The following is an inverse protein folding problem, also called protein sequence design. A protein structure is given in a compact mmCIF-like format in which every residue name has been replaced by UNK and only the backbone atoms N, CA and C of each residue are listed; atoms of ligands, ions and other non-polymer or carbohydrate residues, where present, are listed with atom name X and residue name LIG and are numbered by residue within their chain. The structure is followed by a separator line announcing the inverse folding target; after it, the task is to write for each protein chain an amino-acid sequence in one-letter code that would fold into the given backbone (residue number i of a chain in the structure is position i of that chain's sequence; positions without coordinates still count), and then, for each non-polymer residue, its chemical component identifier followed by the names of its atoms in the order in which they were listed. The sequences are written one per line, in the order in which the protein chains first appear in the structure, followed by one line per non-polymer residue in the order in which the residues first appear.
data_IF_962338054908
#
_entry.id   IF_962338054908
#
_cell.length_a   1.000
_cell.length_b   1.000
_cell.length_c   1.000
_cell.angle_alpha   90.00
_cell.angle_beta   90.00
_cell.angle_gamma   90.00
#
_symmetry.space_group_name_H-M   'P 1'
#
loop_
_entity.id
_entity.type
_entity.pdbx_description
1 polymer ?
#
# COMPACT_ATOMS: atom_id res chain seq x y z
N UNK A 1 -18.29 -16.00 0.74
CA UNK A 1 -17.05 -16.19 1.81
C UNK A 1 -16.73 -17.66 2.39
N UNK A 2 -17.64 -17.96 3.54
CA UNK A 2 -17.27 -18.93 4.50
C UNK A 2 -17.23 -20.01 3.99
N UNK A 3 -17.70 -20.09 2.62
CA UNK A 3 -17.31 -22.02 1.75
C UNK A 3 -15.55 -21.51 1.14
N UNK A 4 -15.32 -20.36 0.70
CA UNK A 4 -14.04 -20.48 0.28
C UNK A 4 -12.77 -20.26 1.48
N UNK A 5 -13.15 -19.74 2.56
CA UNK A 5 -12.59 -20.14 3.48
C UNK A 5 -12.44 -21.49 3.97
N UNK A 6 -13.56 -21.99 3.85
CA UNK A 6 -13.96 -23.61 4.78
C UNK A 6 -12.86 -24.33 3.51
N UNK A 7 -12.83 -24.22 2.48
CA UNK A 7 -12.20 -25.44 1.33
C UNK A 7 -10.50 -24.90 0.95
N UNK A 8 -10.39 -23.49 1.40
CA UNK A 8 -9.02 -22.54 0.80
C UNK A 8 -8.25 -22.66 1.72
N UNK A 9 -8.98 -22.16 2.62
CA UNK A 9 -7.99 -21.55 4.11
C UNK A 9 -7.89 -22.25 5.30
N UNK A 10 -9.50 -23.49 5.71
CA UNK A 10 -8.95 -24.03 6.20
C UNK A 10 -7.67 -25.48 6.61
N UNK A 11 -7.36 -25.96 4.76
CA UNK A 11 -6.64 -26.59 4.37
C UNK A 11 -5.37 -26.13 5.41
N UNK A 12 -4.77 -24.90 4.99
CA UNK A 12 -3.79 -24.31 5.45
C UNK A 12 -3.77 -24.04 6.89
N UNK A 13 -4.92 -23.53 7.20
CA UNK A 13 -4.77 -23.45 8.73
C UNK A 13 -4.74 -24.74 9.41
N UNK A 14 -5.20 -26.07 8.83
CA UNK A 14 -4.50 -27.34 9.47
C UNK A 14 -2.81 -27.46 9.43
N UNK A 15 -2.61 -27.58 8.37
CA UNK A 15 -1.04 -27.45 7.83
C UNK A 15 -0.57 -26.34 9.13
N UNK A 16 -0.84 -25.03 9.02
CA UNK A 16 -0.01 -24.44 10.20
C UNK A 16 -0.50 -24.42 11.65
N UNK A 17 -1.41 -25.49 11.81
CA UNK A 17 -1.44 -26.06 13.56
C UNK A 17 -0.24 -26.77 13.52
N UNK A 18 -0.46 -28.00 12.44
CA UNK A 18 0.94 -28.47 12.35
C UNK A 18 1.91 -28.78 12.84
N UNK A 19 2.37 -27.32 12.01
CA UNK A 19 3.44 -26.46 11.80
C UNK A 19 3.92 -25.92 13.65
N UNK A 20 3.20 -25.16 13.39
CA UNK A 20 3.12 -25.03 15.60
C UNK A 20 3.25 -25.47 16.31
N UNK A 21 2.80 -26.84 16.15
CA UNK A 21 2.98 -28.16 17.04
C UNK A 21 4.30 -28.73 16.98
N UNK A 22 4.91 -28.68 15.57
CA UNK A 22 6.76 -29.10 15.12
C UNK A 22 7.63 -27.94 16.02
N UNK A 23 6.95 -26.56 16.04
CA UNK A 23 7.91 -25.98 16.58
C UNK A 23 7.86 -25.58 17.59
N UNK A 24 6.86 -25.55 18.57
CA UNK A 24 6.22 -25.87 20.08
C UNK A 24 7.33 -27.04 20.34
N UNK A 25 7.74 -28.30 19.84
CA UNK A 25 8.06 -29.55 19.95
C UNK A 25 9.92 -29.45 20.05
N UNK A 26 10.37 -28.74 18.44
CA UNK A 26 11.57 -27.92 18.72
C UNK A 26 11.99 -27.20 19.61
N UNK A 27 11.23 -26.17 20.08
CA UNK A 27 11.71 -25.50 21.15
C UNK A 27 11.59 -26.02 22.56
N UNK A 28 10.85 -26.70 22.75
CA UNK A 28 11.04 -27.42 24.14
C UNK A 28 12.06 -28.64 24.12
N UNK A 29 12.46 -28.90 22.75
CA UNK A 29 13.85 -30.35 22.91
C UNK A 29 14.85 -28.87 22.77
N UNK A 30 14.99 -27.99 22.23
CA UNK A 30 16.24 -26.80 22.47
C UNK A 30 16.25 -26.52 23.98
N UNK A 31 15.18 -26.35 24.49
CA UNK A 31 15.30 -25.73 26.28
C UNK A 31 16.09 -26.71 27.40
N UNK A 32 15.66 -27.86 27.18
CA UNK A 32 16.18 -29.59 27.68
C UNK A 32 17.63 -29.54 27.17
N UNK A 33 17.78 -29.16 26.21
CA UNK A 33 19.42 -29.36 25.88
C UNK A 33 20.47 -28.69 25.55
N UNK A 34 19.80 -27.22 25.92
CA UNK A 34 20.99 -25.97 26.15
C UNK A 34 21.91 -25.90 26.77
N UNK A 35 21.85 -27.00 27.97
CA UNK A 35 23.08 -26.91 28.74
C UNK A 35 23.88 -27.86 28.32
N UNK A 36 24.29 -28.68 27.39
CA UNK A 36 24.91 -29.66 26.86
C UNK A 36 25.83 -28.78 26.03
N UNK A 37 27.32 -29.84 26.60
CA UNK A 37 28.74 -28.74 25.96
C UNK A 37 28.43 -28.82 24.32
N UNK A 38 27.86 -29.81 23.66
CA UNK A 38 27.89 -29.91 21.81
C UNK A 38 26.80 -29.99 21.51
N UNK A 39 25.50 -29.23 22.01
CA UNK A 39 24.58 -29.09 21.54
C UNK A 39 24.22 -28.60 20.34
N UNK A 40 23.96 -27.96 19.17
CA UNK A 40 23.56 -26.53 18.22
C UNK A 40 21.81 -27.21 18.33
N UNK A 41 21.44 -26.02 18.64
CA UNK A 41 19.99 -25.80 18.52
C UNK A 41 19.47 -25.69 17.30
N UNK A 42 18.25 -26.84 16.95
CA UNK A 42 17.69 -27.23 15.57
C UNK A 42 16.84 -25.63 15.33
N UNK A 43 17.30 -24.97 14.40
CA UNK A 43 15.90 -24.45 13.85
C UNK A 43 14.19 -24.76 13.22
N UNK A 44 13.41 -24.39 13.46
CA UNK A 44 12.32 -24.55 12.46
C UNK A 44 11.85 -24.01 11.04
N UNK A 45 12.30 -24.93 10.48
CA UNK A 45 11.81 -24.13 8.83
C UNK A 45 11.01 -24.49 8.33
N UNK A 46 9.74 -24.68 8.66
CA UNK A 46 8.70 -24.94 8.38
C UNK A 46 7.79 -23.78 8.23
N UNK A 47 7.31 -23.45 6.80
CA UNK A 47 5.94 -22.06 6.70
C UNK A 47 5.01 -22.01 7.35
N UNK A 48 4.69 -21.43 8.15
CA UNK A 48 3.36 -20.59 8.59
C UNK A 48 2.73 -19.37 7.68
N UNK A 49 1.62 -19.76 7.10
CA UNK A 49 1.02 -18.82 6.20
C UNK A 49 -0.31 -17.68 6.51
N UNK A 50 -0.99 -18.56 7.40
CA UNK A 50 -2.19 -17.73 8.44
C UNK A 50 -1.18 -16.90 9.36
N UNK A 51 -1.45 -15.62 9.68
CA UNK A 51 -0.68 -14.67 10.43
C UNK A 51 -1.87 -13.99 11.20
N UNK A 52 -1.71 -13.85 12.44
CA UNK A 52 -2.30 -13.21 13.28
C UNK A 52 -2.35 -11.47 12.54
N UNK A 53 -3.19 -10.61 13.48
CA UNK A 53 -3.03 -9.57 13.41
C UNK A 53 -2.24 -8.68 14.00
N UNK A 54 -1.75 -9.25 15.02
CA UNK A 54 -1.19 -8.24 15.97
C UNK A 54 0.50 -9.43 15.74
N UNK A 55 0.54 -9.75 14.50
CA UNK A 55 2.77 -10.32 14.37
C UNK A 55 3.36 -9.41 14.43
N UNK A 56 4.46 -9.55 14.89
CA UNK A 56 5.56 -8.47 15.09
C UNK A 56 6.00 -8.12 13.68
N UNK A 57 7.05 -7.02 13.18
CA UNK A 57 8.02 -6.93 12.32
C UNK A 57 8.97 -8.10 12.27
N UNK A 58 9.29 -8.21 13.20
CA UNK A 58 10.68 -9.85 13.50
C UNK A 58 9.89 -10.99 13.11
N UNK A 59 9.15 -11.23 13.65
CA UNK A 59 8.46 -12.75 13.07
C UNK A 59 7.84 -12.55 11.64
N UNK A 60 7.32 -11.33 11.17
CA UNK A 60 6.75 -11.32 9.97
C UNK A 60 7.82 -11.69 9.19
N UNK A 61 9.03 -10.75 8.78
CA UNK A 61 10.13 -10.90 8.11
C UNK A 61 10.71 -12.52 8.79
N UNK A 62 10.82 -13.73 9.52
CA UNK A 62 11.04 -14.63 10.04
C UNK A 62 10.56 -15.85 9.49
N UNK A 63 8.92 -15.55 9.15
CA UNK A 63 7.58 -16.34 8.58
C UNK A 63 7.83 -16.05 7.36
N UNK A 64 8.04 -14.66 6.66
CA UNK A 64 8.38 -14.57 5.32
C UNK A 64 9.31 -15.22 4.89
N UNK A 65 10.94 -15.31 5.21
CA UNK A 65 11.39 -15.92 4.47
C UNK A 65 11.67 -17.54 4.74
N UNK A 66 10.97 -17.93 6.19
CA UNK A 66 10.74 -19.85 5.57
C UNK A 66 9.38 -19.87 4.67
N UNK A 67 8.49 -19.22 4.68
CA UNK A 67 7.57 -19.47 3.70
C UNK A 67 8.60 -19.47 2.04
N UNK A 68 9.87 -19.19 2.09
CA UNK A 68 10.03 -18.86 0.84
C UNK A 68 9.17 -18.20 -0.59
N UNK A 69 9.05 -18.43 -1.39
CA UNK A 69 7.98 -18.19 -2.36
C UNK A 69 6.60 -17.85 -1.95
N UNK A 70 6.21 -18.58 -1.08
CA UNK A 70 4.89 -18.85 -0.52
C UNK A 70 4.08 -17.66 -0.31
N UNK A 71 3.11 -17.05 -0.17
CA UNK A 71 2.12 -16.26 0.05
C UNK A 71 1.84 -16.49 1.62
N UNK A 72 1.95 -15.56 2.61
CA UNK A 72 1.56 -15.33 3.86
C UNK A 72 -0.10 -14.32 3.65
N UNK A 73 -0.77 -14.61 4.78
CA UNK A 73 -1.78 -13.84 4.46
C UNK A 73 -2.34 -13.48 6.20
N UNK A 74 -2.91 -11.78 6.24
CA UNK A 74 -3.38 -11.67 7.57
C UNK A 74 -4.65 -11.15 7.18
N UNK A 75 -5.95 -11.92 7.61
CA UNK A 75 -7.08 -12.12 7.69
C UNK A 75 -8.03 -11.17 9.23
N UNK A 76 -8.24 -10.10 9.03
CA UNK A 76 -9.00 -9.13 10.36
C UNK A 76 -10.53 -8.98 10.32
N UNK A 77 -11.07 -9.54 11.01
CA UNK A 77 -12.79 -9.73 10.80
C UNK A 77 -13.26 -7.96 11.57
N UNK A 78 -12.20 -7.27 11.89
CA UNK A 78 -12.20 -5.71 12.37
C UNK A 78 -11.17 -5.14 12.28
N UNK A 79 -10.85 -4.61 11.31
CA UNK A 79 -9.85 -3.64 11.36
C UNK A 79 -9.13 -2.78 12.02
N UNK A 80 -9.88 -2.42 13.42
CA UNK A 80 -9.56 -2.21 14.68
C UNK A 80 -8.72 -2.63 15.26
N UNK A 81 -8.73 -3.90 15.38
CA UNK A 81 -7.52 -5.09 16.22
C UNK A 81 -6.44 -4.69 15.41
N UNK A 82 -5.81 -4.58 14.12
CA UNK A 82 -4.59 -3.61 13.30
C UNK A 82 -4.72 -2.54 13.57
N UNK A 83 -5.15 -1.68 13.82
CA UNK A 83 -5.28 -0.17 13.99
C UNK A 83 -4.66 -0.19 15.96
N UNK A 84 -5.12 -0.89 16.54
CA UNK A 84 -4.67 -1.16 17.75
C UNK A 84 -3.15 -1.32 18.21
N UNK A 85 -2.47 -2.64 17.55
CA UNK A 85 -1.22 -3.45 16.81
C UNK A 85 -0.54 -2.82 16.90
N UNK A 86 -0.57 -1.74 15.84
CA UNK A 86 0.18 -0.85 15.40
C UNK A 86 0.92 0.31 16.31
N UNK A 87 -0.31 0.61 16.62
CA UNK A 87 0.09 2.43 17.55
C UNK A 87 0.26 1.40 19.33
N UNK A 88 0.65 -0.01 19.44
CA UNK A 88 1.28 -0.34 20.33
C UNK A 88 3.06 0.15 20.41
N UNK A 89 3.73 0.33 19.24
CA UNK A 89 5.07 1.16 18.86
C UNK A 89 5.27 1.28 17.84
N UNK A 90 6.90 1.57 17.76
CA UNK A 90 7.26 1.70 16.31
C UNK A 90 7.59 0.09 15.52
N UNK A 91 7.54 -0.62 16.16
CA UNK A 91 8.19 -2.06 16.20
C UNK A 91 6.68 -2.60 15.50
N UNK A 92 5.59 -2.10 15.83
CA UNK A 92 4.53 -2.39 15.30
C UNK A 92 3.90 -1.82 13.86
N UNK A 93 4.41 -0.78 13.56
CA UNK A 93 4.23 -0.33 13.12
C UNK A 93 4.24 -1.02 11.02
N UNK A 94 3.29 -1.13 10.19
CA UNK A 94 3.64 -1.57 8.79
C UNK A 94 2.97 -1.00 7.84
N UNK A 95 2.63 -0.17 8.04
CA UNK A 95 2.24 0.95 6.73
C UNK A 95 2.73 0.93 5.62
N UNK A 96 4.72 1.30 5.81
CA UNK A 96 5.54 0.47 5.09
C UNK A 96 5.61 -0.86 4.29
N UNK A 97 5.75 -1.77 4.88
CA UNK A 97 5.10 -3.19 5.09
C UNK A 97 4.38 -3.20 3.60
N UNK A 98 3.31 -3.05 4.48
CA UNK A 98 1.82 -2.92 3.27
C UNK A 98 2.03 -2.34 1.83
N UNK A 99 2.51 -1.38 2.18
CA UNK A 99 2.83 -0.62 0.70
C UNK A 99 3.71 -1.16 -0.15
N UNK A 100 4.77 -2.14 0.29
CA UNK A 100 5.74 -2.68 -0.27
C UNK A 100 5.35 -4.12 -0.33
N UNK A 101 4.40 -4.80 0.09
CA UNK A 101 3.81 -5.78 -0.81
C UNK A 101 3.13 -5.89 -1.70
N UNK A 102 2.41 -4.91 -2.14
CA UNK A 102 1.89 -4.54 -2.63
C UNK A 102 1.96 -4.94 -4.26
N UNK A 103 4.05 -4.54 -4.55
CA UNK A 103 4.56 -4.56 -5.62
C UNK A 103 5.33 -5.40 -5.41
N UNK A 104 5.58 -6.39 -4.51
CA UNK A 104 5.90 -7.79 -3.78
C UNK A 104 7.40 -7.21 -4.05
N UNK A 105 7.41 -6.12 -2.98
CA UNK A 105 9.17 -5.32 -3.00
C UNK A 105 9.93 -6.69 -2.06
N UNK A 106 11.37 -5.73 -2.04
CA UNK A 106 11.99 -6.66 -0.95
C UNK A 106 11.90 -5.79 0.42
N UNK A 107 11.86 -6.36 1.44
CA UNK A 107 12.34 -5.55 2.70
C UNK A 107 12.90 -6.43 3.80
N UNK A 108 13.40 -5.89 4.84
CA UNK A 108 14.33 -6.80 5.70
C UNK A 108 14.40 -5.91 6.97
N UNK A 109 15.08 -6.54 8.31
CA UNK A 109 15.82 -6.31 9.10
C UNK A 109 17.28 -6.62 9.81
N UNK A 110 17.77 -5.38 10.08
CA UNK A 110 19.07 -5.63 10.30
C UNK A 110 19.23 -5.18 11.78
N UNK A 111 19.00 -5.31 12.91
CA UNK A 111 19.43 -4.66 14.11
C UNK A 111 20.41 -5.36 14.72
N UNK A 112 21.39 -4.51 15.52
CA UNK A 112 22.52 -5.04 16.22
C UNK A 112 21.92 -5.51 18.05
N UNK A 113 20.34 -5.99 17.58
CA UNK A 113 20.09 -7.08 19.46
C UNK A 113 20.33 -8.54 18.88
N UNK A 114 20.79 -9.38 20.00
CA UNK A 114 20.17 -10.39 20.29
C UNK A 114 18.96 -11.43 19.25
N UNK A 115 18.28 -10.61 19.85
CA UNK A 115 17.38 -11.12 19.93
C UNK A 115 16.40 -10.55 17.92
N UNK A 116 17.19 -10.26 17.08
CA UNK A 116 17.05 -9.53 15.68
C UNK A 116 17.08 -11.02 15.20
N UNK A 117 16.38 -10.76 14.13
CA UNK A 117 15.86 -11.49 13.10
C UNK A 117 16.65 -11.52 11.64
N UNK A 118 17.85 -12.00 11.20
CA UNK A 118 18.59 -10.46 10.01
C UNK A 118 18.27 -11.10 8.67
N UNK A 119 17.15 -10.97 7.58
CA UNK A 119 17.09 -11.66 6.53
C UNK A 119 16.53 -10.09 5.71
N UNK A 120 16.83 -9.86 4.73
CA UNK A 120 16.28 -9.61 3.54
C UNK A 120 15.18 -10.27 2.54
N UNK A 121 13.79 -10.16 2.80
CA UNK A 121 12.79 -10.85 2.17
C UNK A 121 11.72 -10.47 0.91
N UNK A 122 11.36 -10.89 0.48
CA UNK A 122 10.24 -10.73 -0.80
C UNK A 122 8.84 -10.49 -0.20
N UNK A 123 8.42 -9.52 -0.15
CA UNK A 123 6.51 -9.49 0.47
C UNK A 123 6.39 -10.07 -0.30
N UNK A 124 5.63 -11.12 0.04
CA UNK A 124 4.36 -12.10 -0.67
C UNK A 124 2.97 -11.88 0.51
N UNK A 125 2.86 -11.00 0.93
CA UNK A 125 1.97 -10.74 2.00
C UNK A 125 0.78 -10.40 1.08
N UNK A 126 -1.01 -10.84 1.52
CA UNK A 126 -2.06 -11.05 1.14
C UNK A 126 -2.64 -10.35 2.23
N UNK A 127 -4.13 -9.22 2.31
CA UNK A 127 -4.05 -8.41 3.51
C UNK A 127 -5.98 -8.64 3.10
N UNK A 128 -6.63 -9.39 3.90
CA UNK A 128 -7.91 -9.14 4.10
C UNK A 128 -8.52 -8.42 5.25
N UNK A 129 -9.27 -7.65 5.32
CA UNK A 129 -9.75 -6.01 6.21
C UNK A 129 -11.40 -5.88 6.33
N UNK A 130 -12.07 -6.11 7.57
CA UNK A 130 -13.46 -5.71 7.24
C UNK A 130 -13.60 -4.88 8.43
N UNK A 131 -14.52 -3.92 8.33
CA UNK A 131 -14.59 -3.05 9.74
C UNK A 131 -15.59 -2.18 9.35
N UNK A 132 -16.49 -0.94 9.84
CA UNK A 132 -17.54 0.17 10.06
C UNK A 132 -16.65 0.75 8.72
N UNK A 133 -17.06 2.11 8.28
CA UNK A 133 -16.95 2.98 7.57
C UNK A 133 -15.72 3.88 8.32
N UNK A 134 -16.36 4.21 10.37
CA UNK A 134 -15.59 4.69 10.65
C UNK A 134 -14.00 4.45 11.33
N UNK A 135 -14.06 2.74 11.00
CA UNK A 135 -12.97 1.85 11.42
C UNK A 135 -11.92 2.15 10.36
N UNK A 136 -12.51 1.71 9.18
CA UNK A 136 -11.60 1.91 8.00
C UNK A 136 -11.16 2.99 7.69
N UNK A 137 -11.69 4.47 7.97
CA UNK A 137 -11.22 6.21 7.84
C UNK A 137 -10.05 6.27 8.67
N UNK A 138 -10.53 5.37 10.46
CA UNK A 138 -9.30 5.91 11.64
C UNK A 138 -7.70 5.06 11.07
N UNK A 139 -7.88 3.74 10.20
CA UNK A 139 -6.95 2.87 9.62
C UNK A 139 -5.97 3.66 8.62
N UNK A 140 -7.13 4.44 8.02
CA UNK A 140 -6.49 5.20 6.64
C UNK A 140 -6.48 6.59 6.93
N UNK A 141 -5.58 7.17 7.98
CA UNK A 141 -6.18 8.71 8.25
C UNK A 141 -4.73 9.35 7.80
N UNK A 142 -3.73 8.53 7.21
CA UNK A 142 -2.52 9.12 6.90
C UNK A 142 -2.69 8.51 5.06
N UNK A 143 -3.53 9.60 4.18
CA UNK A 143 -3.55 9.46 2.90
C UNK A 143 -2.46 10.11 1.76
N UNK A 144 -1.76 10.86 2.34
CA UNK A 144 -0.13 10.98 1.77
C UNK A 144 0.60 9.65 1.61
N UNK A 145 0.89 8.91 2.77
CA UNK A 145 1.43 7.69 2.46
C UNK A 145 1.01 6.68 1.04
N UNK A 146 0.10 7.06 0.72
CA UNK A 146 -0.55 6.29 -0.78
C UNK A 146 -1.09 4.72 0.11
N UNK A 147 -1.39 4.25 1.05
CA UNK A 147 -1.23 3.38 1.20
C UNK A 147 -3.00 2.87 0.98
N UNK A 148 -3.98 3.84 0.66
CA UNK A 148 -5.23 3.56 0.61
C UNK A 148 -5.37 3.29 -0.53
N UNK A 149 -4.82 3.63 -1.68
CA UNK A 149 -4.89 3.62 -3.25
C UNK A 149 -4.53 1.68 -3.33
N UNK A 150 -3.91 1.37 -2.31
CA UNK A 150 -3.38 -0.01 -2.33
C UNK A 150 -4.27 -1.14 -1.88
N UNK A 151 -5.23 -1.15 -1.61
CA UNK A 151 -6.34 -1.42 -0.75
C UNK A 151 -7.63 -1.96 -2.17
N UNK A 152 -8.22 -2.90 -2.33
CA UNK A 152 -9.79 -2.41 -3.05
C UNK A 152 -10.51 -2.38 -1.95
N UNK A 153 -11.25 -1.74 -2.31
CA UNK A 153 -12.37 -1.42 -1.05
C UNK A 153 -13.61 -2.02 -1.67
N UNK A 154 -14.34 -2.68 -0.84
CA UNK A 154 -15.91 -3.20 -1.19
C UNK A 154 -16.76 -2.75 -0.32
N UNK A 155 -17.77 -1.94 -0.44
CA UNK A 155 -19.22 -1.65 0.69
C UNK A 155 -20.39 -2.99 0.81
N UNK A 156 -20.63 -3.02 2.13
CA UNK A 156 -21.51 -3.66 2.00
C UNK A 156 -23.22 -3.01 1.74
N UNK A 157 -23.81 -3.09 0.94
CA UNK A 157 -25.09 -2.40 0.37
C UNK A 157 -26.18 -2.38 1.80
N UNK A 158 -26.65 -1.19 2.41
CA UNK A 158 -27.50 -1.21 3.68
C UNK A 158 -28.56 -2.01 3.20
N UNK A 159 -28.78 -2.52 4.39
CA UNK A 159 -30.07 -3.44 4.12
C UNK A 159 -31.21 -3.02 5.26
N UNK A 160 -30.67 -1.91 5.80
CA UNK A 160 -31.54 -1.57 7.43
C UNK A 160 -33.44 -0.99 6.33
N UNK A 161 -33.92 -1.87 7.27
CA UNK A 161 -35.50 -1.89 6.61
C UNK A 161 -36.15 -2.57 5.52
N UNK A 162 -34.95 -3.35 4.63
CA UNK A 162 -34.87 -4.47 3.76
C UNK A 162 -35.61 -5.91 5.13
N UNK A 163 -36.35 -6.55 4.00
CA UNK A 163 -36.28 -7.81 4.58
C UNK A 163 -34.75 -8.66 4.21
N UNK A 164 -35.24 -9.53 5.36
CA UNK A 164 -33.25 -10.07 5.76
C UNK A 164 -33.88 -11.11 4.14
N UNK A 165 -32.69 -11.09 3.14
CA UNK A 165 -32.24 -11.64 2.51
C UNK A 165 -32.90 -13.38 2.73
N UNK A 166 -33.58 -13.80 1.64
CA UNK A 166 -33.72 -15.05 2.19
C UNK A 166 -32.47 -16.04 2.13
N UNK A 167 -31.97 -16.97 2.86
CA UNK A 167 -30.29 -17.30 2.82
C UNK A 167 -30.59 -17.86 1.75
N UNK A 168 -29.82 -17.73 0.88
CA UNK A 168 -29.44 -18.08 -0.50
C UNK A 168 -29.08 -19.82 -0.36
N UNK A 169 -29.90 -20.36 0.02
CA UNK A 169 -29.70 -21.96 0.25
C UNK A 169 -28.92 -22.89 -1.01
N UNK A 170 -28.09 -22.98 -1.32
CA UNK A 170 -27.63 -23.86 -2.53
C UNK A 170 -28.15 -25.13 -2.44
N UNK A 171 -28.39 -26.04 -3.45
CA UNK A 171 -29.02 -26.92 -3.47
C UNK A 171 -27.55 -28.00 -3.58
N UNK A 172 -27.30 -29.67 -2.74
CA UNK A 172 -26.56 -30.34 -2.35
C UNK A 172 -25.87 -30.23 -3.83
N UNK A 173 -26.28 -30.43 -4.54
CA UNK A 173 -25.45 -30.84 -5.94
C UNK A 173 -24.64 -29.68 -6.21
N UNK A 174 -25.16 -28.66 -6.64
CA UNK A 174 -24.06 -27.04 -6.85
C UNK A 174 -23.01 -26.87 -5.54
N UNK A 175 -23.34 -27.35 -4.33
CA UNK A 175 -22.39 -27.33 -2.79
C UNK A 175 -21.17 -28.34 -3.53
N UNK A 176 -21.45 -29.75 -3.92
CA UNK A 176 -20.71 -30.59 -4.34
C UNK A 176 -19.82 -29.97 -5.14
N UNK A 177 -20.25 -29.39 -6.26
CA UNK A 177 -19.70 -28.76 -7.34
C UNK A 177 -18.72 -27.79 -6.97
N UNK A 178 -19.08 -26.97 -6.26
CA UNK A 178 -18.57 -25.53 -6.40
C UNK A 178 -17.27 -26.09 -5.02
N UNK A 179 -17.34 -27.15 -3.74
CA UNK A 179 -16.47 -27.51 -3.30
C UNK A 179 -15.09 -28.28 -3.68
N UNK A 180 -15.60 -29.11 -5.09
CA UNK A 180 -14.66 -29.68 -5.71
C UNK A 180 -14.04 -29.27 -6.36
N UNK A 181 -14.54 -27.95 -6.96
CA UNK A 181 -13.62 -26.94 -7.69
C UNK A 181 -12.74 -26.01 -6.84
N UNK A 182 -12.99 -26.13 -5.60
CA UNK A 182 -11.96 -25.28 -4.87
C UNK A 182 -11.04 -25.80 -4.20
N UNK A 183 -11.51 -27.38 -3.77
CA UNK A 183 -10.14 -28.53 -3.64
C UNK A 183 -9.53 -28.83 -4.56
N UNK A 184 -9.79 -28.70 -5.80
CA UNK A 184 -9.09 -28.35 -7.00
C UNK A 184 -8.10 -27.20 -6.92
N UNK A 185 -8.88 -26.25 -7.08
CA UNK A 185 -7.74 -25.02 -6.51
C UNK A 185 -6.94 -25.07 -5.86
N UNK A 186 -7.32 -25.33 -4.54
CA UNK A 186 -6.32 -25.73 -3.76
C UNK A 186 -4.95 -26.65 -4.16
N UNK A 187 -5.07 -27.77 -4.79
CA UNK A 187 -4.23 -28.99 -4.97
C UNK A 187 -3.30 -27.96 -6.31
N UNK A 188 -4.26 -27.15 -7.18
CA UNK A 188 -3.13 -26.79 -8.30
C UNK A 188 -2.02 -25.19 -7.88
N UNK A 189 -2.92 -25.19 -6.58
CA UNK A 189 -2.03 -24.03 -5.59
C UNK A 189 -1.05 -24.05 -5.02
N UNK A 190 -1.18 -24.99 -3.98
CA UNK A 190 0.22 -26.04 -3.15
C UNK A 190 0.88 -26.74 -4.30
N UNK A 191 0.63 -27.38 -5.65
CA UNK A 191 1.35 -28.16 -6.19
C UNK A 191 2.64 -26.94 -7.23
N UNK A 192 2.11 -25.99 -7.41
CA UNK A 192 2.77 -24.98 -8.14
C UNK A 192 3.61 -24.58 -6.82
N UNK A 193 3.26 -24.54 -5.75
CA UNK A 193 4.13 -23.66 -4.48
C UNK A 193 5.22 -24.87 -4.02
N UNK A 194 4.79 -25.55 -4.06
CA UNK A 194 6.01 -26.72 -3.66
C UNK A 194 7.05 -26.94 -4.89
N UNK A 195 6.77 -27.11 -6.54
CA UNK A 195 7.81 -27.24 -6.94
C UNK A 195 8.09 -25.92 -7.89
N UNK A 196 7.71 -25.46 -7.09
CA UNK A 196 8.95 -23.79 -6.69
C UNK A 196 8.94 -23.46 -8.30
N UNK A 197 7.83 -23.57 -9.61
CA UNK A 197 8.12 -23.80 -10.38
C UNK A 197 7.39 -22.06 -10.69
N UNK A 198 7.79 -21.09 -11.42
CA UNK A 198 7.14 -19.86 -12.28
C UNK A 198 6.25 -20.10 -13.18
N UNK A 199 5.33 -19.86 -12.66
CA UNK A 199 4.35 -19.76 -14.09
C UNK A 199 4.47 -18.19 -15.09
N UNK A 200 4.88 -18.39 -16.04
CA UNK A 200 5.10 -17.07 -16.68
C UNK A 200 4.05 -17.15 -17.59
N UNK A 201 3.23 -16.02 -17.69
CA UNK A 201 2.08 -15.60 -18.52
C UNK A 201 2.21 -14.41 -19.69
N UNK A 202 1.96 -14.48 -20.57
CA UNK A 202 1.99 -13.17 -21.17
C UNK A 202 0.25 -12.47 -20.97
N UNK A 203 1.09 -11.06 -20.44
CA UNK A 203 0.21 -10.22 -20.22
C UNK A 203 -0.53 -8.77 -20.81
N UNK A 204 0.25 -9.39 -22.44
CA UNK A 204 0.45 -7.86 -23.07
C UNK A 204 -1.20 -7.52 -23.36
N UNK A 205 -2.19 -8.24 -23.68
CA UNK A 205 -3.15 -8.15 -24.73
C UNK A 205 -3.95 -7.53 -23.18
N UNK A 206 -4.11 -8.48 -22.04
CA UNK A 206 -4.65 -8.08 -20.56
C UNK A 206 -4.20 -6.58 -20.63
N UNK A 207 -3.09 -5.82 -20.86
CA UNK A 207 -2.38 -4.69 -20.24
C UNK A 207 -2.81 -3.55 -21.25
N UNK A 208 -3.24 -4.06 -22.27
CA UNK A 208 -3.83 -3.53 -23.51
C UNK A 208 -5.27 -3.17 -23.42
N UNK A 209 -5.99 -3.78 -22.88
CA UNK A 209 -7.46 -3.91 -22.63
C UNK A 209 -7.80 -2.85 -21.50
N UNK A 210 -6.76 -3.29 -20.33
CA UNK A 210 -6.80 -2.14 -18.73
C UNK A 210 -6.56 -1.17 -19.76
N UNK A 211 -5.37 -0.30 -20.87
CA UNK A 211 -5.33 0.79 -21.07
C UNK A 211 -6.35 1.02 -22.00
N UNK A 212 -6.66 0.57 -22.87
CA UNK A 212 -8.23 0.65 -23.76
C UNK A 212 -9.67 1.24 -22.62
N UNK A 213 -9.48 0.63 -21.73
CA UNK A 213 -10.46 0.93 -20.67
C UNK A 213 -10.43 2.34 -20.05
N UNK A 214 -9.08 2.51 -19.32
CA UNK A 214 -8.99 3.63 -18.62
C UNK A 214 -8.80 4.76 -19.86
N UNK A 215 -8.53 4.72 -20.85
CA UNK A 215 -8.54 5.87 -21.93
C UNK A 215 -9.98 6.19 -22.34
N UNK A 216 -10.76 5.30 -22.36
CA UNK A 216 -12.53 5.24 -22.64
C UNK A 216 -12.89 6.37 -21.14
N UNK A 217 -12.61 5.92 -20.26
CA UNK A 217 -13.15 6.39 -18.73
C UNK A 217 -12.58 8.14 -18.80
N UNK A 218 -11.65 8.09 -19.13
CA UNK A 218 -10.74 9.41 -19.11
C UNK A 218 -11.17 10.25 -20.02
N UNK A 219 -11.39 9.48 -21.61
CA UNK A 219 -12.11 10.35 -22.76
C UNK A 219 -13.88 11.08 -21.83
N UNK A 220 -14.22 10.16 -21.65
CA UNK A 220 -15.86 10.02 -20.64
C UNK A 220 -15.73 11.50 -19.66
N UNK A 221 -14.74 11.50 -18.69
CA UNK A 221 -14.36 12.55 -18.11
C UNK A 221 -14.39 13.73 -18.87
N UNK A 222 -13.13 14.14 -19.52
CA UNK A 222 -12.97 15.22 -20.20
C UNK A 222 -14.06 15.79 -20.93
N UNK A 223 -14.92 14.91 -21.35
CA UNK A 223 -15.96 15.66 -22.50
C UNK A 223 -16.88 15.75 -21.47
N UNK A 224 -17.36 15.79 -20.41
CA UNK A 224 -17.91 16.29 -19.10
C UNK A 224 -17.79 17.21 -18.48
N UNK A 225 -16.35 17.55 -18.76
CA UNK A 225 -15.61 18.63 -18.24
C UNK A 225 -15.34 18.31 -16.45
N UNK A 226 -15.26 17.24 -16.37
CA UNK A 226 -15.28 16.22 -14.88
C UNK A 226 -13.30 15.90 -14.53
N UNK A 227 -12.45 16.97 -13.72
CA UNK A 227 -11.37 16.40 -13.11
C UNK A 227 -11.49 15.99 -12.08
N UNK A 228 -11.19 14.89 -11.65
CA UNK A 228 -11.57 14.05 -10.76
C UNK A 228 -10.14 13.91 -9.90
N UNK A 229 -8.96 14.11 -9.70
CA UNK A 229 -7.47 14.10 -9.11
C UNK A 229 -7.77 12.59 -7.89
N UNK A 230 -8.90 12.77 -7.35
CA UNK A 230 -8.92 11.17 -6.45
C UNK A 230 -8.96 9.98 -7.45
N UNK A 231 -9.71 10.36 -8.66
CA UNK A 231 -10.09 8.89 -9.65
C UNK A 231 -8.84 8.93 -10.35
N UNK A 232 -8.04 9.26 -10.48
CA UNK A 232 -6.62 9.87 -11.55
C UNK A 232 -5.55 8.84 -10.65
N UNK A 233 -5.40 9.11 -9.22
CA UNK A 233 -4.60 8.64 -8.17
C UNK A 233 -5.50 7.31 -8.28
N UNK A 234 -6.18 6.86 -8.04
CA UNK A 234 -6.77 5.41 -7.80
C UNK A 234 -6.70 4.85 -9.07
N UNK A 235 -6.69 5.09 -10.31
CA UNK A 235 -6.90 4.11 -11.76
C UNK A 235 -4.53 4.20 -11.86
N UNK A 236 -4.24 4.69 -11.47
CA UNK A 236 -2.76 4.20 -11.19
C UNK A 236 -2.20 3.09 -10.91
N UNK A 237 -3.22 2.53 -9.42
CA UNK A 237 -3.15 1.64 -8.63
C UNK A 237 -4.06 0.30 -9.24
N UNK A 238 -5.31 0.49 -9.46
CA UNK A 238 -6.39 -0.21 -9.70
C UNK A 238 -6.03 -0.87 -11.16
N UNK A 239 -5.51 0.05 -11.70
CA UNK A 239 -4.75 -0.75 -13.73
C UNK A 239 -3.77 -1.95 -13.08
N UNK A 240 -2.91 -2.00 -12.26
CA UNK A 240 -2.23 -3.01 -11.72
C UNK A 240 -2.97 -4.22 -10.97
N UNK A 241 -3.89 -3.92 -10.34
CA UNK A 241 -5.14 -5.16 -9.68
C UNK A 241 -6.11 -5.35 -10.91
N UNK A 242 -6.51 -5.21 -11.69
CA UNK A 242 -6.94 -5.64 -13.39
C UNK A 242 -6.18 -6.52 -13.39
N UNK A 243 -4.77 -6.35 -13.78
CA UNK A 243 -3.51 -7.19 -14.48
C UNK A 243 -3.91 -8.82 -13.88
N UNK A 244 -3.09 -8.14 -12.51
CA UNK A 244 -3.46 -9.06 -11.48
C UNK A 244 -4.67 -10.19 -11.38
N UNK A 245 -5.26 -9.40 -11.63
CA UNK A 245 -6.89 -9.97 -11.37
C UNK A 245 -6.96 -10.91 -12.61
N UNK A 246 -7.14 -10.02 -13.82
CA UNK A 246 -6.74 -11.44 -14.82
C UNK A 246 -5.88 -12.11 -15.31
N UNK A 247 -4.72 -11.95 -14.60
CA UNK A 247 -3.94 -13.21 -14.84
C UNK A 247 -4.16 -14.23 -13.87
N UNK A 248 -5.03 -14.18 -12.22
CA UNK A 248 -5.38 -14.81 -11.67
C UNK A 248 -7.25 -15.47 -12.45
N UNK A 249 -7.88 -15.19 -13.14
CA UNK A 249 -8.65 -16.05 -13.39
C UNK A 249 -8.20 -17.13 -14.99
N UNK A 250 -7.51 -15.86 -15.34
CA UNK A 250 -6.90 -16.78 -17.38
C UNK A 250 -5.99 -18.00 -16.15
N UNK A 251 -5.07 -18.25 -14.82
CA UNK A 251 -4.67 -19.22 -15.22
C UNK A 251 -6.13 -20.37 -14.33
N UNK A 252 -6.88 -19.88 -13.41
CA UNK A 252 -8.31 -20.32 -13.24
C UNK A 252 -8.92 -20.73 -14.41
N UNK A 253 -8.81 -20.39 -15.81
CA UNK A 253 -9.74 -20.80 -17.01
C UNK A 253 -8.61 -21.62 -17.92
N UNK A 254 -7.82 -22.59 -17.36
CA UNK A 254 -6.54 -23.41 -18.04
C UNK A 254 -5.91 -22.95 -18.90
N UNK A 255 -5.62 -21.24 -18.14
CA UNK A 255 -4.70 -20.46 -19.02
C UNK A 255 -5.04 -19.49 -19.92
N UNK A 256 -6.81 -19.50 -20.58
CA UNK A 256 -6.96 -19.05 -21.59
C UNK A 256 -7.58 -17.57 -20.80
N UNK A 257 -7.31 -16.74 -21.55
CA UNK A 257 -7.68 -15.44 -21.58
C UNK A 257 -8.86 -15.37 -22.62
N UNK A 258 -9.81 -14.89 -21.94
CA UNK A 258 -11.35 -14.32 -22.73
C UNK A 258 -11.71 -13.00 -22.41
N UNK A 259 -13.23 -12.45 -23.10
CA UNK A 259 -13.45 -11.39 -22.77
C UNK A 259 -14.43 -11.47 -21.99
N UNK A 260 -15.35 -12.18 -21.80
CA UNK A 260 -15.61 -12.57 -20.44
C UNK A 260 -14.77 -11.87 -19.08
N UNK A 261 -13.55 -12.79 -18.63
CA UNK A 261 -12.46 -12.65 -17.81
C UNK A 261 -12.58 -11.34 -17.94
N UNK A 262 -11.90 -10.28 -18.68
CA UNK A 262 -12.15 -8.85 -19.19
C UNK A 262 -13.22 -8.12 -18.26
N UNK A 263 -14.19 -8.33 -18.99
CA UNK A 263 -15.40 -7.44 -18.63
C UNK A 263 -16.00 -7.72 -17.52
N UNK A 264 -15.89 -9.21 -16.87
CA UNK A 264 -15.62 -9.40 -15.39
C UNK A 264 -14.69 -8.67 -14.26
N UNK A 265 -13.71 -8.68 -14.61
CA UNK A 265 -12.83 -8.02 -14.22
C UNK A 265 -12.69 -6.32 -13.71
N UNK A 266 -12.94 -6.04 -14.87
CA UNK A 266 -12.61 -4.62 -15.50
C UNK A 266 -14.36 -3.80 -14.75
N UNK A 267 -15.17 -4.73 -14.67
CA UNK A 267 -16.34 -4.53 -13.82
C UNK A 267 -15.80 -4.52 -12.00
N UNK A 268 -15.92 -5.26 -11.84
CA UNK A 268 -15.29 -5.57 -10.21
C UNK A 268 -14.09 -4.48 -9.59
N UNK A 269 -13.17 -3.75 -10.79
CA UNK A 269 -12.38 -2.26 -10.53
C UNK A 269 -13.43 -1.56 -10.80
N UNK A 270 -13.93 -1.44 -11.71
CA UNK A 270 -14.45 -0.21 -11.44
C UNK A 270 -15.52 0.13 -10.36
N UNK A 271 -16.53 -0.97 -9.77
CA UNK A 271 -16.60 -0.95 -8.45
C UNK A 271 -16.29 -0.79 -7.63
N UNK A 272 -15.10 -1.09 -7.27
CA UNK A 272 -14.11 -1.11 -6.07
C UNK A 272 -13.41 0.46 -6.07
N UNK A 273 -13.22 0.95 -7.51
CA UNK A 273 -13.03 2.70 -7.63
C UNK A 273 -13.90 3.59 -7.14
N UNK A 274 -15.24 2.99 -7.49
CA UNK A 274 -16.58 3.72 -6.99
C UNK A 274 -16.59 3.76 -5.47
N UNK A 275 -16.68 2.83 -4.61
CA UNK A 275 -16.61 2.41 -3.37
C UNK A 275 -15.18 3.26 -2.90
N UNK A 276 -14.10 3.44 -3.14
CA UNK A 276 -13.05 4.00 -2.40
C UNK A 276 -13.46 5.54 -2.87
N UNK A 277 -14.29 6.41 -3.95
CA UNK A 277 -14.36 7.37 -4.20
C UNK A 277 -15.57 7.93 -3.09
N UNK A 278 -16.38 6.93 -3.02
CA UNK A 278 -17.75 7.35 -2.04
C UNK A 278 -16.82 7.00 -0.73
N UNK A 279 -15.99 6.54 -0.38
CA UNK A 279 -15.63 6.79 1.18
C UNK A 279 -14.77 8.03 1.64
N UNK A 280 -13.75 7.79 0.57
CA UNK A 280 -12.51 8.71 0.70
C UNK A 280 -11.75 9.44 -0.44
N UNK A 281 -12.84 9.65 -1.31
CA UNK A 281 -12.42 10.78 -2.11
C UNK A 281 -12.34 12.26 -2.38
N UNK A 282 -13.50 13.02 -1.61
CA UNK A 282 -12.73 13.94 -0.56
C UNK A 282 -11.85 14.30 0.01
N UNK A 283 -11.56 13.37 1.03
CA UNK A 283 -10.21 13.13 1.91
C UNK A 283 -9.07 13.47 1.04
N UNK A 284 -8.73 12.59 -0.14
CA UNK A 284 -8.05 12.30 -1.10
C UNK A 284 -7.92 13.34 -2.05
N UNK A 285 -8.73 14.22 -2.30
CA UNK A 285 -9.05 15.40 -3.35
C UNK A 285 -8.23 16.51 -2.51
N UNK A 286 -8.55 16.61 -0.95
CA UNK A 286 -8.59 17.90 -0.17
C UNK A 286 -6.64 17.61 0.30
N UNK A 287 -5.91 16.21 0.54
CA UNK A 287 -4.80 16.14 0.66
C UNK A 287 -4.05 16.51 -0.62
N UNK A 288 -4.55 16.22 -1.99
CA UNK A 288 -3.86 16.41 -3.55
C UNK A 288 -3.87 18.15 -3.36
N UNK A 289 -4.81 18.80 -3.44
CA UNK A 289 -4.78 20.03 -3.48
C UNK A 289 -3.85 20.66 -1.91
N UNK A 290 -3.69 20.26 -0.79
CA UNK A 290 -2.99 20.66 -0.11
C UNK A 290 -1.26 20.91 -0.39
N UNK A 291 -1.20 19.39 -0.68
CA UNK A 291 0.71 19.14 -0.78
C UNK A 291 0.34 19.91 -2.30
N UNK A 292 0.17 19.96 -3.13
CA UNK A 292 0.18 20.90 -4.55
C UNK A 292 0.27 22.83 -4.15
N UNK A 293 -0.45 22.84 -3.49
CA UNK A 293 -0.23 24.07 -2.29
C UNK A 293 1.07 24.49 -2.01
N UNK A 294 0.95 23.30 -0.99
CA UNK A 294 2.59 23.24 -0.61
C UNK A 294 4.13 23.17 -1.21
N UNK A 295 3.74 22.57 -2.33
CA UNK A 295 4.66 22.44 -3.43
C UNK A 295 5.22 23.59 -4.53
N UNK A 296 3.72 24.50 -4.72
CA UNK A 296 4.06 25.84 -5.25
C UNK A 296 4.16 27.17 -4.40
N UNK A 297 4.61 27.17 -2.82
CA UNK A 297 4.64 27.74 -2.33
C UNK A 297 5.98 27.53 -1.99
N UNK A 298 6.64 26.53 -1.43
CA UNK A 298 8.22 25.78 -1.85
C UNK A 298 8.91 26.28 -2.89
N UNK A 299 8.16 26.06 -4.38
CA UNK A 299 9.01 26.69 -5.46
C UNK A 299 8.99 28.05 -5.61
N UNK A 300 7.62 28.40 -4.75
CA UNK A 300 8.03 30.18 -4.98
C UNK A 300 9.23 30.78 -3.68
N UNK A 301 9.42 29.71 -2.65
CA UNK A 301 10.46 30.24 -1.75
C UNK A 301 11.73 29.97 -2.08
N UNK A 302 11.86 29.10 -3.40
CA UNK A 302 13.27 28.47 -3.68
C UNK A 302 13.38 29.44 -5.10
N UNK A 303 12.46 30.37 -5.31
CA UNK A 303 12.65 31.17 -6.43
C UNK A 303 13.26 32.80 -5.83
N UNK A 304 12.51 32.83 -4.69
CA UNK A 304 12.85 33.63 -3.65
C UNK A 304 14.55 33.50 -3.18
N UNK A 305 15.27 32.89 -2.39
CA UNK A 305 16.50 32.74 -2.89
C UNK A 305 17.66 32.60 -3.96
N UNK A 306 16.82 32.17 -4.59
CA UNK A 306 17.36 32.61 -6.26
C UNK A 306 17.42 34.01 -6.59
N UNK A 307 16.53 35.04 -5.96
CA UNK A 307 16.55 36.48 -6.38
C UNK A 307 17.56 37.08 -5.57
N UNK A 308 18.16 36.53 -4.20
CA UNK A 308 19.52 37.26 -3.80
C UNK A 308 20.30 36.64 -4.78
N UNK A 309 20.80 35.58 -5.09
CA UNK A 309 21.62 35.28 -6.26
C UNK A 309 21.87 36.24 -7.19
N UNK A 310 20.80 36.62 -7.77
CA UNK A 310 20.66 38.26 -8.81
C UNK A 310 21.07 39.49 -8.11
N UNK A 311 21.40 39.39 -6.93
CA UNK A 311 21.27 41.06 -7.02
C UNK A 311 22.71 41.57 -6.24
N UNK A 312 23.63 42.22 -6.05
CA UNK A 312 24.66 42.36 -5.83
C UNK A 312 24.93 42.11 -3.95
N UNK A 313 26.34 41.97 -3.44
CA UNK A 313 27.11 41.81 -2.39
C UNK A 313 25.70 42.24 -1.29
N UNK A 314 25.72 44.01 -1.92
CA UNK A 314 25.03 45.09 -0.90
C UNK A 314 24.43 45.55 -2.00
N UNK A 315 23.20 45.52 -1.71
CA UNK A 315 22.16 45.92 -2.75
C UNK A 315 20.51 46.53 -2.09
N UNK A 316 20.16 47.73 -2.55
CA UNK A 316 18.56 48.50 -2.28
C UNK A 316 17.42 47.53 -2.16
N UNK A 317 16.86 48.29 -2.04
CA UNK A 317 15.08 47.47 -1.77
C UNK A 317 14.51 47.31 -3.11
N UNK A 318 15.19 48.45 -3.74
CA UNK A 318 14.56 48.56 -5.43
C UNK A 318 15.33 47.05 -6.34
N UNK A 319 16.61 47.63 -6.18
CA UNK A 319 17.17 46.16 -7.09
C UNK A 319 16.60 44.66 -6.81
N UNK A 320 16.19 44.46 -5.28
CA UNK A 320 15.59 43.62 -4.91
C UNK A 320 14.61 42.97 -5.58
N UNK A 321 13.52 44.36 -5.65
CA UNK A 321 11.98 44.66 -6.32
C UNK A 321 12.32 44.24 -7.63
N UNK A 322 13.47 44.69 -8.52
CA UNK A 322 13.57 44.51 -9.98
C UNK A 322 13.87 42.88 -10.24
N UNK A 323 14.93 41.99 -9.53
CA UNK A 323 15.44 40.64 -9.45
C UNK A 323 14.22 40.03 -9.25
N UNK A 324 13.12 40.41 -8.65
CA UNK A 324 12.06 39.65 -7.97
C UNK A 324 11.02 39.52 -9.75
N UNK A 325 10.68 40.88 -10.25
CA UNK A 325 10.51 41.07 -11.08
C UNK A 325 10.58 40.42 -12.68
N UNK A 326 11.75 40.53 -12.70
CA UNK A 326 12.58 39.81 -13.68
C UNK A 326 12.82 38.25 -13.39
N UNK A 327 12.44 37.54 -11.91
CA UNK A 327 12.11 36.11 -11.67
C UNK A 327 10.15 35.76 -11.93
N UNK A 328 9.45 36.77 -12.39
CA UNK A 328 8.57 36.72 -12.44
C UNK A 328 7.44 36.50 -11.09
N UNK A 329 7.91 37.10 -10.30
CA UNK A 329 7.39 37.46 -8.91
C UNK A 329 6.90 38.61 -8.67
N UNK A 330 5.53 38.76 -7.73
CA UNK A 330 5.62 40.51 -8.00
C UNK A 330 6.19 41.48 -6.60
N UNK A 331 6.74 42.40 -7.29
CA UNK A 331 7.46 43.72 -7.23
C UNK A 331 6.95 44.43 -5.98
N UNK A 332 5.98 44.26 -5.56
CA UNK A 332 5.44 44.87 -4.48
C UNK A 332 5.44 43.98 -3.03
N UNK A 333 5.94 43.11 -3.69
CA UNK A 333 6.03 41.69 -2.26
C UNK A 333 8.00 42.21 -1.75
N UNK A 334 8.57 42.92 -2.29
CA UNK A 334 9.96 43.13 -2.23
C UNK A 334 10.07 43.28 -0.47
N UNK A 335 9.72 44.57 -0.16
CA UNK A 335 10.00 44.92 0.90
C UNK A 335 9.38 43.32 2.48
N UNK A 336 8.61 43.38 1.97
CA UNK A 336 8.15 41.57 3.23
C UNK A 336 8.73 40.76 3.02
N UNK A 337 9.41 40.47 1.61
CA UNK A 337 10.76 39.30 1.57
C UNK A 337 11.68 39.70 2.40
N UNK A 338 11.99 40.66 2.00
CA UNK A 338 13.39 41.38 2.62
C UNK A 338 13.27 40.96 4.41
N UNK A 339 12.38 41.83 4.47
CA UNK A 339 11.90 41.37 5.96
C UNK A 339 11.94 40.05 6.89
N UNK A 340 11.33 39.03 6.11
CA UNK A 340 11.49 37.82 6.45
C UNK A 340 13.16 37.13 6.08
N UNK A 341 13.85 37.54 5.20
CA UNK A 341 15.19 37.07 4.87
C UNK A 341 15.99 37.65 5.89
N UNK A 342 15.54 38.99 6.35
CA UNK A 342 16.83 39.32 7.37
C UNK A 342 16.30 38.77 8.65
N UNK A 343 14.92 38.53 9.17
CA UNK A 343 14.66 37.04 10.21
C UNK A 343 15.38 36.31 10.30
N UNK A 344 15.22 35.48 8.89
CA UNK A 344 16.00 34.43 8.59
C UNK A 344 17.70 34.05 8.26
N UNK A 345 18.75 35.24 8.67
CA UNK A 345 19.36 35.38 8.79
C UNK A 345 20.13 35.27 7.69
N UNK A 346 19.40 35.41 6.35
CA UNK A 346 20.34 35.40 4.89
C UNK A 346 20.89 36.73 4.65
N UNK A 347 20.17 37.79 5.08
CA UNK A 347 20.20 39.08 5.09
C UNK A 347 20.53 39.93 6.06
N UNK A 348 21.50 41.10 6.37
CA UNK A 348 21.51 41.82 7.31
C UNK A 348 21.06 43.35 6.74
N UNK A 349 20.53 43.69 7.37
CA UNK A 349 19.85 45.73 7.15
C UNK A 349 21.44 46.10 7.50
N UNK A 350 21.71 47.37 6.70
CA UNK A 350 23.04 48.24 7.06
C UNK A 350 22.36 49.35 7.49
N UNK A 351 21.32 50.15 6.75
CA UNK A 351 20.53 51.12 6.59
C UNK A 351 19.51 50.90 6.07
N UNK A 352 18.51 51.80 6.40
CA UNK A 352 16.94 51.90 5.72
C UNK A 352 16.99 52.05 4.34
N UNK A 353 16.40 50.74 3.36
CA UNK A 353 16.61 50.59 2.73
C UNK A 353 17.79 49.80 1.40
N UNK A 354 18.98 49.66 2.57
CA UNK A 354 20.18 48.96 2.11
C UNK A 354 20.27 47.99 2.60
N UNK A 355 20.70 46.44 2.17
CA UNK A 355 20.77 44.89 2.42
C UNK A 355 22.20 44.50 1.86
N UNK A 356 22.75 43.88 2.88
CA UNK A 356 23.51 43.04 2.90
C UNK A 356 23.57 41.42 2.80
N UNK A 357 24.18 40.65 1.92
CA UNK A 357 24.13 38.98 1.99
C UNK A 357 25.04 38.42 3.25
N UNK A 358 24.45 37.58 3.94
CA UNK A 358 25.33 37.41 5.00
C UNK A 358 25.65 35.92 4.90
N UNK A 359 25.30 35.36 3.90
CA UNK A 359 25.72 34.01 2.76
C UNK A 359 27.33 34.14 2.43
N UNK A 360 28.64 33.53 3.10
CA UNK A 360 29.96 34.02 2.58
C UNK A 360 29.28 32.40 1.86
N UNK A 361 30.40 32.35 0.47
CA UNK A 361 30.23 31.18 -0.70
C UNK A 361 31.46 30.51 0.74
N UNK A 362 31.03 29.23 0.81
CA UNK A 362 31.84 27.94 0.67
C UNK A 362 31.76 27.38 -0.37
#
# INVERSE_FOLDING_TARGET
MKRVYEQICAPIQKEDERQRKIMRELEKENKKNANKEDYDPKEFEGAIRLLPTNVSNRILVERMDKAKSQHLMICAEEIDSITKAEKSGKWSEKSDIYRLAYDNSLWGQDYASENSYHAVVRLYLNLLFSGTPAAVSRFFNDIENGLITRFLFCDLPDTFGQERPTRLFMDEETRQRVDKQLEQIYFSMKSASEDGTEIMMDTRLMVDDVHRYYDEVQRRMYLVNQEDPSRDLARRRYADYAVKMMMIETWLNDGVYTEEIRDRVLGVINYCTEQLLALHGDAINKSLNESTQAHEEAKKRSKKKDCLMNVPNQFTTEEFAEALEQMGLARNSGAMYLVRLVKGGLVRRIRHGIYEKTLTEE
#
